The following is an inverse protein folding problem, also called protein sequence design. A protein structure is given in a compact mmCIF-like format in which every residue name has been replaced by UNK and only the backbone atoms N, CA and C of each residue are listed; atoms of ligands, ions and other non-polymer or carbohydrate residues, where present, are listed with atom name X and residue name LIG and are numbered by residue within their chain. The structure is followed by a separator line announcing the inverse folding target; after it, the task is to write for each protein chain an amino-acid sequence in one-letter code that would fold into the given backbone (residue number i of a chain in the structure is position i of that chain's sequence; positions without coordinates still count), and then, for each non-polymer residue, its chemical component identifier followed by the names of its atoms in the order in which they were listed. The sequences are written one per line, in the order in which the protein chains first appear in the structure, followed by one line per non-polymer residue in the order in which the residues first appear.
data_IF_240271826570
#
_entry.id   IF_240271826570
#
_cell.length_a   1.000
_cell.length_b   1.000
_cell.length_c   1.000
_cell.angle_alpha   90.00
_cell.angle_beta   90.00
_cell.angle_gamma   90.00
#
_symmetry.space_group_name_H-M   'P 1'
#
loop_
_entity.id
_entity.type
_entity.pdbx_description
1 polymer ?
#
# COMPACT_ATOMS: atom_id res chain seq x y z
N UNK A 1 -32.09 -20.20 -42.92
CA UNK A 1 -30.38 -19.83 -42.93
C UNK A 1 -30.59 -18.24 -43.04
N UNK A 2 -29.48 -17.78 -42.07
CA UNK A 2 -29.06 -16.78 -41.56
C UNK A 2 -29.52 -16.10 -39.72
N UNK A 3 -29.08 -16.72 -39.03
CA UNK A 3 -27.43 -16.09 -39.09
C UNK A 3 -27.33 -15.04 -37.96
N UNK A 4 -27.99 -14.76 -36.86
CA UNK A 4 -27.47 -14.15 -35.56
C UNK A 4 -26.37 -14.49 -34.89
N UNK A 5 -25.22 -13.54 -35.53
CA UNK A 5 -24.01 -13.81 -34.65
C UNK A 5 -24.10 -12.69 -33.49
N UNK A 6 -24.21 -12.78 -32.22
CA UNK A 6 -23.42 -12.28 -31.06
C UNK A 6 -22.59 -12.24 -31.13
N UNK A 7 -21.75 -11.09 -31.26
CA UNK A 7 -19.77 -10.42 -30.81
C UNK A 7 -19.72 -9.52 -32.11
N UNK A 8 -20.42 -8.75 -32.33
CA UNK A 8 -20.03 -7.89 -33.29
C UNK A 8 -19.47 -6.62 -32.39
N UNK A 9 -18.54 -6.45 -31.44
CA UNK A 9 -17.75 -5.27 -30.61
C UNK A 9 -16.32 -5.02 -31.14
N UNK A 10 -17.00 -3.96 -31.58
CA UNK A 10 -16.13 -3.04 -32.49
C UNK A 10 -15.28 -2.81 -31.11
N UNK A 11 -13.82 -2.52 -31.37
CA UNK A 11 -12.67 -1.96 -30.06
C UNK A 11 -13.35 -0.59 -29.92
N UNK A 12 -13.42 -0.06 -28.49
CA UNK A 12 -14.07 1.24 -28.03
C UNK A 12 -12.45 1.74 -28.46
N UNK A 13 -12.16 2.23 -29.45
CA UNK A 13 -11.03 3.18 -29.77
C UNK A 13 -11.70 4.60 -29.33
N UNK A 14 -11.26 5.16 -28.42
CA UNK A 14 -11.46 6.36 -27.92
C UNK A 14 -12.62 6.72 -27.03
N UNK A 15 -12.63 6.86 -25.84
CA UNK A 15 -13.68 7.48 -25.45
C UNK A 15 -13.67 9.08 -25.65
N UNK A 16 -14.75 9.71 -26.33
CA UNK A 16 -15.54 10.41 -26.95
C UNK A 16 -15.53 11.36 -25.54
N UNK A 17 -14.27 12.44 -25.29
CA UNK A 17 -14.64 13.28 -23.42
C UNK A 17 -15.80 14.69 -24.21
N UNK A 18 -16.02 14.53 -25.51
CA UNK A 18 -17.62 15.58 -25.94
C UNK A 18 -18.88 14.75 -25.31
N UNK A 19 -18.94 13.58 -25.08
CA UNK A 19 -20.13 12.77 -24.71
C UNK A 19 -20.28 12.86 -23.40
N UNK A 20 -19.44 12.71 -22.34
CA UNK A 20 -19.57 13.05 -21.02
C UNK A 20 -20.12 14.29 -20.60
N UNK A 21 -21.39 14.74 -20.88
CA UNK A 21 -21.84 15.45 -20.56
C UNK A 21 -22.02 15.20 -19.06
N UNK A 22 -21.41 17.03 -18.62
CA UNK A 22 -21.19 17.18 -16.95
C UNK A 22 -22.07 17.06 -16.26
N UNK A 23 -23.37 16.92 -16.41
CA UNK A 23 -24.57 16.40 -15.51
C UNK A 23 -24.41 15.12 -15.69
N UNK A 24 -24.31 14.27 -16.29
CA UNK A 24 -24.19 12.77 -16.14
C UNK A 24 -22.95 12.40 -15.09
N UNK A 25 -21.71 12.87 -15.24
CA UNK A 25 -20.50 12.93 -13.97
C UNK A 25 -21.17 13.46 -13.23
N UNK A 26 -21.86 14.13 -13.16
CA UNK A 26 -22.43 14.67 -11.68
C UNK A 26 -23.50 14.31 -10.97
N UNK A 27 -24.00 13.34 -11.52
CA UNK A 27 -24.64 12.35 -11.23
C UNK A 27 -23.93 10.66 -10.52
N UNK A 28 -23.26 10.88 -11.33
CA UNK A 28 -22.10 9.81 -10.88
C UNK A 28 -21.57 9.68 -9.66
N UNK A 29 -21.17 10.86 -9.88
CA UNK A 29 -20.17 11.48 -8.41
C UNK A 29 -21.22 11.32 -7.45
N UNK A 30 -22.27 11.83 -7.31
CA UNK A 30 -23.91 12.22 -6.63
C UNK A 30 -23.97 10.45 -6.22
N UNK A 31 -24.16 9.31 -7.09
CA UNK A 31 -24.25 7.95 -6.78
C UNK A 31 -23.13 7.59 -5.78
N UNK A 32 -22.09 7.60 -6.49
CA UNK A 32 -20.74 7.39 -5.31
C UNK A 32 -20.66 7.66 -4.38
N UNK A 33 -21.29 9.09 -3.78
CA UNK A 33 -21.03 9.65 -2.79
C UNK A 33 -22.41 9.21 -1.83
N UNK A 34 -23.68 8.77 -2.36
CA UNK A 34 -24.88 8.15 -1.74
C UNK A 34 -24.57 7.03 -1.08
N UNK A 35 -23.70 6.44 -1.89
CA UNK A 35 -23.52 4.82 -2.16
C UNK A 35 -22.35 5.02 -0.86
N UNK A 36 -21.20 5.41 -0.60
CA UNK A 36 -20.20 5.61 0.70
C UNK A 36 -20.91 5.87 1.71
N UNK A 37 -22.31 7.16 1.77
CA UNK A 37 -22.69 7.27 2.96
C UNK A 37 -23.39 6.07 3.45
N UNK A 38 -24.09 5.67 2.48
CA UNK A 38 -24.89 4.12 2.92
C UNK A 38 -24.13 3.17 3.31
N UNK A 39 -23.19 2.78 2.70
CA UNK A 39 -22.38 1.75 2.81
C UNK A 39 -21.32 2.11 4.49
N UNK A 40 -21.30 3.55 4.95
CA UNK A 40 -20.65 3.71 5.72
C UNK A 40 -21.91 4.20 7.00
N UNK A 41 -23.12 3.65 6.84
CA UNK A 41 -24.47 3.98 7.89
C UNK A 41 -24.81 2.77 7.88
N UNK A 42 -24.72 1.58 7.15
CA UNK A 42 -25.47 0.33 6.92
C UNK A 42 -23.97 -0.88 7.36
N UNK A 43 -23.25 -0.49 7.01
CA UNK A 43 -21.60 -1.28 7.36
C UNK A 43 -20.89 -0.81 8.32
N UNK A 44 -21.01 -0.22 9.60
CA UNK A 44 -20.38 0.57 10.19
C UNK A 44 -18.67 0.50 10.89
N UNK A 45 -19.41 -1.21 10.73
CA UNK A 45 -18.07 -1.93 11.84
C UNK A 45 -17.25 -2.29 10.45
N UNK A 46 -17.39 -2.10 9.16
CA UNK A 46 -16.54 -2.57 7.55
C UNK A 46 -16.22 -1.65 7.86
N UNK A 47 -16.33 -0.07 7.23
CA UNK A 47 -16.05 1.00 7.31
C UNK A 47 -15.14 1.58 8.38
N UNK A 48 -15.26 1.36 9.66
CA UNK A 48 -14.57 1.80 10.90
C UNK A 48 -13.29 1.27 10.97
N UNK A 49 -13.03 0.02 10.43
CA UNK A 49 -11.77 -0.77 9.93
C UNK A 49 -10.38 -0.03 8.99
N UNK A 50 -11.65 0.66 8.08
CA UNK A 50 -10.57 1.33 6.70
C UNK A 50 -9.81 2.75 7.27
N UNK A 51 -8.42 1.82 7.19
CA UNK A 51 -7.78 3.29 7.22
C UNK A 51 -6.62 3.30 5.90
N UNK A 52 -6.77 4.94 5.71
CA UNK A 52 -5.99 4.89 4.87
C UNK A 52 -4.54 6.22 5.24
N UNK A 53 -3.25 5.14 6.16
CA UNK A 53 -2.41 5.51 6.72
C UNK A 53 -1.33 6.75 5.54
N UNK A 54 -0.76 7.44 5.85
CA UNK A 54 0.41 8.49 5.16
C UNK A 54 1.81 7.69 5.44
N UNK A 55 2.46 7.87 4.29
CA UNK A 55 3.94 7.74 4.82
C UNK A 55 4.81 8.60 5.62
N UNK A 56 5.14 8.44 6.12
CA UNK A 56 6.28 9.28 7.20
C UNK A 56 7.75 9.69 6.34
N UNK A 57 7.61 10.36 5.40
CA UNK A 57 9.55 11.09 5.23
C UNK A 57 10.28 11.23 6.21
N UNK A 58 10.25 11.41 7.34
CA UNK A 58 11.09 11.38 8.40
C UNK A 58 11.88 9.96 8.40
N UNK A 59 11.02 8.49 8.35
CA UNK A 59 11.60 7.41 8.55
C UNK A 59 12.11 6.33 7.02
N UNK A 60 11.72 7.13 6.05
CA UNK A 60 12.06 6.67 4.86
C UNK A 60 13.37 6.74 5.12
N UNK A 61 13.90 5.69 4.57
CA UNK A 61 15.53 5.37 4.38
C UNK A 61 15.81 6.63 2.92
N UNK A 62 17.00 7.03 2.49
CA UNK A 62 17.45 7.92 1.60
C UNK A 62 17.65 8.30 0.40
N UNK A 63 17.70 6.62 0.10
CA UNK A 63 17.31 6.65 -1.04
C UNK A 63 15.90 6.08 -1.99
N UNK A 64 15.01 6.41 -0.94
CA UNK A 64 13.71 6.42 -1.25
C UNK A 64 12.94 7.51 -1.50
N UNK A 65 11.92 7.56 -2.68
CA UNK A 65 11.57 8.91 -2.88
C UNK A 65 9.53 8.69 -2.42
N UNK A 66 9.56 9.73 -1.66
CA UNK A 66 8.08 9.83 -1.27
C UNK A 66 7.34 10.63 -2.17
N UNK A 67 5.75 10.21 -2.63
CA UNK A 67 5.31 11.68 -3.58
C UNK A 67 4.40 12.42 -2.46
N UNK A 68 4.18 13.66 -3.04
CA UNK A 68 3.88 14.44 -2.55
C UNK A 68 2.89 14.63 -1.18
N UNK A 69 1.07 13.59 -2.08
CA UNK A 69 0.62 13.39 -1.00
C UNK A 69 0.78 12.03 0.17
N UNK A 70 2.21 11.97 -0.02
CA UNK A 70 2.54 10.85 1.14
C UNK A 70 1.90 9.61 0.91
N UNK A 71 1.48 9.13 -0.64
CA UNK A 71 0.99 7.98 -0.62
C UNK A 71 1.53 6.77 -1.72
N UNK A 72 2.53 7.20 -2.13
CA UNK A 72 3.18 6.19 -2.70
C UNK A 72 4.70 6.18 -2.31
N UNK A 73 5.39 5.38 -2.64
CA UNK A 73 6.92 4.93 -2.14
C UNK A 73 7.86 3.90 -3.94
N UNK A 74 8.67 4.93 -4.29
CA UNK A 74 9.58 3.98 -4.79
C UNK A 74 11.05 4.16 -4.42
N UNK A 75 11.64 3.07 -5.03
CA UNK A 75 13.49 3.42 -4.72
C UNK A 75 13.78 4.74 -5.90
N UNK A 76 14.59 5.29 -5.78
CA UNK A 76 15.44 6.41 -6.65
C UNK A 76 16.90 5.77 -6.46
N UNK A 77 17.53 6.19 -7.90
CA UNK A 77 18.78 5.53 -8.30
C UNK A 77 19.36 7.44 -7.72
N UNK A 78 20.03 7.44 -6.33
CA UNK A 78 20.56 8.89 -6.81
C UNK A 78 22.43 8.57 -7.33
N UNK A 79 22.80 10.08 -8.01
CA UNK A 79 24.35 10.32 -8.68
C UNK A 79 24.70 10.40 -7.14
N UNK A 80 26.19 9.56 -7.80
CA UNK A 80 27.48 9.40 -6.69
C UNK A 80 27.67 10.55 -5.79
N UNK A 81 27.26 11.76 -6.40
CA UNK A 81 27.38 13.01 -5.48
C UNK A 81 26.75 13.63 -4.51
N UNK A 82 25.44 12.92 -4.54
CA UNK A 82 24.12 13.13 -3.05
C UNK A 82 24.42 11.97 -2.13
N UNK A 83 25.34 11.83 -2.08
CA UNK A 83 26.07 10.88 -0.35
C UNK A 83 25.47 11.35 0.83
N UNK A 84 24.30 11.59 1.33
CA UNK A 84 23.55 11.23 2.32
C UNK A 84 24.73 11.09 4.02
N UNK A 85 24.36 11.71 4.95
CA UNK A 85 25.16 11.62 6.17
C UNK A 85 24.44 10.25 6.90
N UNK A 86 25.51 8.73 7.54
CA UNK A 86 25.33 8.31 7.56
C UNK A 86 23.72 8.45 8.56
N UNK A 87 22.24 8.20 8.26
CA UNK A 87 21.08 7.83 9.38
C UNK A 87 20.75 6.77 10.10
N UNK A 88 21.00 7.06 11.36
CA UNK A 88 21.21 6.40 12.92
C UNK A 88 19.70 4.89 12.57
N UNK A 89 19.12 4.96 11.75
CA UNK A 89 17.96 3.97 10.94
C UNK A 89 18.38 3.28 10.49
N UNK A 90 19.10 1.94 9.97
CA UNK A 90 19.02 1.35 8.87
C UNK A 90 18.06 0.45 8.59
N UNK A 91 16.92 1.18 8.23
CA UNK A 91 15.99 0.01 7.30
C UNK A 91 16.10 0.08 6.39
N UNK A 92 16.55 -1.19 5.70
CA UNK A 92 16.95 -1.28 4.45
C UNK A 92 15.61 -1.09 3.40
N UNK A 93 16.17 -0.06 2.62
CA UNK A 93 15.13 0.54 1.53
C UNK A 93 13.48 0.66 2.06
N UNK A 94 13.24 1.00 3.43
CA UNK A 94 11.95 0.99 4.04
C UNK A 94 11.16 2.19 4.90
N UNK A 95 9.91 1.83 4.66
CA UNK A 95 9.48 4.10 5.08
C UNK A 95 8.45 3.06 5.96
N UNK A 96 8.15 3.62 6.62
CA UNK A 96 6.79 3.79 7.75
C UNK A 96 5.76 5.18 7.70
N UNK A 97 4.55 4.27 7.94
CA UNK A 97 3.80 4.87 8.40
C UNK A 97 3.58 6.33 8.91
N UNK A 98 2.92 7.17 9.04
CA UNK A 98 2.82 8.03 10.33
C UNK A 98 2.07 7.44 10.97
N UNK A 99 0.57 7.18 11.27
CA UNK A 99 -0.37 6.21 12.04
C UNK A 99 0.35 5.08 12.68
N UNK A 100 -0.24 4.61 13.60
CA UNK A 100 0.18 3.37 14.56
C UNK A 100 -1.12 3.04 15.14
N UNK A 101 -0.89 1.72 15.48
CA UNK A 101 -2.23 0.92 15.80
C UNK A 101 -2.05 0.08 17.37
N UNK A 102 -2.55 0.53 18.43
CA UNK A 102 -2.30 0.06 19.67
C UNK A 102 -3.35 -0.57 20.25
N UNK A 103 -5.02 -0.11 19.40
CA UNK A 103 -5.97 -1.32 20.11
C UNK A 103 -7.03 -1.69 19.03
N UNK A 104 -8.02 -1.84 18.60
CA UNK A 104 -8.57 -2.82 17.89
C UNK A 104 -8.54 -3.49 16.58
N UNK A 105 -9.13 -2.84 15.37
CA UNK A 105 -9.13 -3.48 14.53
C UNK A 105 -9.00 -2.60 13.02
N UNK A 106 -7.83 -2.94 12.21
CA UNK A 106 -7.33 -1.83 11.23
C UNK A 106 -7.41 -2.43 10.06
N UNK A 107 -7.80 -1.77 9.56
CA UNK A 107 -7.45 -2.67 7.47
C UNK A 107 -6.99 -1.78 6.17
N UNK A 108 -5.86 -1.82 5.81
CA UNK A 108 -5.79 -1.24 4.92
C UNK A 108 -5.14 -1.66 3.85
N UNK A 109 -5.08 -1.09 2.27
CA UNK A 109 -4.25 -1.99 0.92
C UNK A 109 -3.28 -0.78 0.77
N UNK A 110 -2.48 -2.16 0.17
CA UNK A 110 -1.10 -1.29 -0.53
C UNK A 110 -1.43 -1.93 -2.11
N UNK A 111 -1.37 -0.80 -2.98
CA UNK A 111 -1.52 -1.31 -4.76
C UNK A 111 0.01 -1.68 -4.43
N UNK A 112 0.35 -2.64 -5.09
CA UNK A 112 1.27 -3.27 -5.16
C UNK A 112 1.53 -3.80 -7.04
N UNK A 113 0.51 -3.77 -7.92
CA UNK A 113 0.80 -4.10 -9.27
C UNK A 113 1.32 -5.06 -9.84
N UNK A 114 2.00 -4.60 -11.10
CA UNK A 114 3.21 -6.03 -11.75
C UNK A 114 4.44 -5.84 -11.00
N UNK A 115 4.82 -4.85 -9.92
CA UNK A 115 6.03 -4.64 -9.80
C UNK A 115 6.95 -5.83 -8.85
N UNK A 116 7.74 -5.98 -9.29
CA UNK A 116 8.49 -7.86 -9.12
C UNK A 116 9.14 -8.04 -7.96
N UNK A 117 9.29 -7.10 -7.39
CA UNK A 117 10.20 -7.05 -5.82
C UNK A 117 9.65 -5.80 -4.77
N UNK A 118 9.09 -6.51 -4.19
CA UNK A 118 8.77 -5.66 -2.87
C UNK A 118 8.31 -6.90 -1.51
N UNK A 119 8.63 -5.79 -0.36
CA UNK A 119 7.90 -6.23 1.19
C UNK A 119 7.07 -5.46 1.44
N UNK A 120 6.27 -6.21 2.14
CA UNK A 120 5.01 -4.94 2.50
C UNK A 120 4.36 -5.85 3.86
N UNK A 121 4.23 -4.84 5.11
CA UNK A 121 3.80 -5.05 6.31
C UNK A 121 3.94 -4.42 7.44
N UNK A 122 4.11 -4.84 8.69
CA UNK A 122 4.11 -4.04 9.72
C UNK A 122 5.17 -4.58 10.62
N UNK A 123 5.92 -3.00 11.64
CA UNK A 123 6.62 -3.71 12.61
C UNK A 123 6.32 -2.70 13.57
N UNK A 124 7.03 -2.84 15.19
CA UNK A 124 6.77 -2.40 16.24
C UNK A 124 7.42 -1.35 16.67
N UNK A 125 7.92 -0.35 15.21
CA UNK A 125 8.71 0.83 15.21
C UNK A 125 10.34 0.62 15.42
N UNK A 126 10.94 1.43 15.39
CA UNK A 126 12.68 1.60 15.83
C UNK A 126 12.56 1.13 17.56
N UNK A 127 13.10 0.56 17.93
CA UNK A 127 13.13 0.30 19.36
C UNK A 127 14.27 1.30 19.85
N UNK A 128 14.16 2.42 20.02
CA UNK A 128 15.17 3.38 20.68
C UNK A 128 15.71 3.38 21.93
N UNK A 129 16.20 1.59 22.04
CA UNK A 129 16.62 1.00 23.60
C UNK A 129 17.66 1.50 23.50
N UNK A 130 18.31 2.73 24.68
CA UNK A 130 20.00 3.45 24.48
C UNK A 130 20.97 2.22 24.57
N UNK A 131 20.76 1.08 24.07
CA UNK A 131 22.24 0.36 23.90
C UNK A 131 22.80 0.62 22.74
N UNK A 132 23.77 0.67 22.08
CA UNK A 132 24.48 0.87 20.95
C UNK A 132 23.95 0.29 19.71
N UNK A 133 24.06 0.69 18.67
CA UNK A 133 23.22 0.56 17.53
C UNK A 133 23.60 -0.75 17.13
N UNK A 134 22.97 -2.15 17.47
CA UNK A 134 23.23 -3.67 16.84
C UNK A 134 22.95 -3.08 15.24
N UNK A 135 24.26 -3.12 14.60
CA UNK A 135 24.40 -3.12 13.02
C UNK A 135 23.72 -4.51 12.40
N UNK A 136 22.40 -4.62 13.32
CA UNK A 136 22.10 -6.26 12.48
C UNK A 136 20.39 -5.95 12.78
N UNK A 137 19.37 -5.88 11.46
CA UNK A 137 18.41 -6.34 10.79
C UNK A 137 16.75 -5.64 11.67
N UNK A 138 17.45 -4.22 10.96
CA UNK A 138 16.02 -3.44 10.87
C UNK A 138 15.21 -3.39 9.31
N UNK A 139 15.51 -4.55 8.84
CA UNK A 139 14.85 -5.22 7.40
C UNK A 139 14.09 -5.64 7.84
N UNK A 140 12.81 -5.35 7.30
CA UNK A 140 11.65 -6.57 7.61
C UNK A 140 11.25 -7.78 7.19
N UNK A 141 11.14 -8.69 8.39
CA UNK A 141 10.89 -10.03 8.85
C UNK A 141 11.85 -10.57 8.68
N UNK A 142 13.23 -9.91 9.26
CA UNK A 142 14.63 -10.56 9.64
C UNK A 142 14.90 -10.30 11.16
N UNK A 143 14.00 -9.96 11.71
CA UNK A 143 13.59 -9.31 13.48
C UNK A 143 11.95 -10.26 14.51
N UNK A 144 12.21 -10.03 15.54
CA UNK A 144 10.88 -10.43 16.18
C UNK A 144 10.13 -9.41 16.46
N UNK A 145 10.39 -8.28 15.82
CA UNK A 145 9.86 -7.19 16.41
C UNK A 145 8.76 -6.50 14.25
N UNK A 146 8.74 -7.53 13.57
CA UNK A 146 8.30 -6.94 12.04
C UNK A 146 7.74 -8.42 11.59
N UNK A 147 6.87 -8.45 10.68
CA UNK A 147 5.94 -9.40 9.81
C UNK A 147 5.37 -8.88 8.26
N UNK A 148 5.63 -9.62 7.40
CA UNK A 148 5.90 -9.13 5.80
C UNK A 148 4.86 -10.20 5.13
N UNK A 149 4.78 -10.08 3.90
CA UNK A 149 4.75 -10.58 2.45
C UNK A 149 5.78 -10.14 2.05
N UNK A 150 6.70 -10.96 1.43
CA UNK A 150 7.61 -10.65 0.42
C UNK A 150 7.64 -11.44 -0.71
N UNK A 151 7.56 -10.45 -1.79
CA UNK A 151 7.20 -10.73 -3.28
C UNK A 151 8.41 -10.87 -4.12
N UNK A 152 9.02 -11.54 -4.78
CA UNK A 152 9.93 -11.50 -5.57
C UNK A 152 10.24 -13.02 -6.46
N UNK A 153 10.83 -12.80 -7.77
CA UNK A 153 11.22 -13.68 -9.02
C UNK A 153 9.85 -14.65 -8.70
N UNK A 154 8.76 -14.07 -8.97
CA UNK A 154 7.72 -14.52 -8.70
C UNK A 154 6.94 -15.51 -7.95
N UNK A 155 7.90 -15.67 -6.63
CA UNK A 155 7.47 -15.96 -5.21
C UNK A 155 6.92 -15.14 -4.79
N UNK A 156 6.32 -15.51 -3.42
CA UNK A 156 5.54 -15.03 -2.02
C UNK A 156 6.01 -15.42 -0.99
N UNK A 157 6.75 -14.98 -0.05
CA UNK A 157 7.06 -15.59 1.16
C UNK A 157 6.55 -14.65 2.56
N UNK A 158 6.11 -15.36 2.97
CA UNK A 158 5.77 -14.89 4.61
C UNK A 158 6.95 -15.08 5.46
N UNK A 159 7.23 -13.72 6.23
CA UNK A 159 8.53 -13.51 6.07
C UNK A 159 8.49 -13.21 7.87
N UNK A 160 9.02 -13.15 9.23
CA UNK A 160 9.00 -12.81 10.40
C UNK A 160 10.10 -13.50 11.04
N UNK A 161 10.98 -13.03 12.00
CA UNK A 161 11.63 -13.65 12.73
C UNK A 161 13.37 -14.49 12.31
N UNK A 162 13.39 -14.19 10.60
CA UNK A 162 14.55 -15.02 10.39
C UNK A 162 13.53 -16.35 9.25
N UNK A 163 12.61 -16.18 9.74
CA UNK A 163 11.73 -17.36 8.98
C UNK A 163 10.76 -17.04 8.11
N UNK A 164 10.61 -17.81 6.89
CA UNK A 164 10.39 -17.94 5.48
C UNK A 164 9.52 -18.98 5.57
N UNK A 165 7.87 -18.49 4.82
CA UNK A 165 6.69 -19.51 4.32
C UNK A 165 6.80 -19.00 2.99
N UNK A 166 7.01 -20.01 2.10
CA UNK A 166 6.58 -20.03 0.70
C UNK A 166 4.69 -20.21 0.66
N UNK A 167 4.12 -19.14 0.13
CA UNK A 167 3.17 -19.08 0.14
C UNK A 167 2.64 -19.47 -1.45
N UNK A 168 1.25 -20.41 -1.69
CA UNK A 168 1.04 -20.92 -2.64
C UNK A 168 0.11 -20.08 -3.14
N UNK A 169 0.45 -19.10 -3.76
CA UNK A 169 -0.31 -18.05 -4.79
C UNK A 169 -0.15 -18.23 -5.87
N UNK A 170 -1.93 -18.45 -6.45
CA UNK A 170 -1.72 -19.08 -8.26
C UNK A 170 -2.13 -18.06 -8.93
N UNK A 171 -2.47 -16.66 -8.58
CA UNK A 171 -2.69 -15.52 -9.51
C UNK A 171 -1.71 -14.23 -9.12
N UNK A 172 -0.82 -13.55 -9.37
CA UNK A 172 -0.04 -12.21 -9.44
C UNK A 172 -0.97 -11.54 -8.23
N UNK A 173 -0.70 -11.37 -6.86
CA UNK A 173 -1.39 -9.94 -6.24
C UNK A 173 -1.32 -8.73 -6.78
N UNK A 174 -1.94 -7.85 -7.10
CA UNK A 174 -2.12 -6.54 -7.58
C UNK A 174 -2.60 -5.55 -6.15
N UNK A 175 -3.10 -5.72 -5.67
CA UNK A 175 -3.28 -5.23 -4.15
C UNK A 175 -3.33 -5.63 -3.16
N UNK A 176 -2.51 -5.76 -2.22
CA UNK A 176 -2.13 -6.61 -0.67
C UNK A 176 -3.20 -5.89 0.10
N UNK A 177 -4.10 -6.29 1.06
CA UNK A 177 -4.98 -6.15 1.84
C UNK A 177 -4.11 -6.67 3.53
N UNK A 178 -3.85 -5.71 4.31
CA UNK A 178 -3.45 -6.33 5.74
C UNK A 178 -5.23 -5.98 6.49
N UNK A 179 -5.17 -6.93 7.54
CA UNK A 179 -5.57 -6.74 8.53
C UNK A 179 -5.12 -6.89 9.92
N UNK A 180 -5.17 -5.99 10.77
CA UNK A 180 -4.56 -5.89 11.88
C UNK A 180 -5.79 -6.09 12.91
N UNK A 181 -5.57 -7.36 13.47
CA UNK A 181 -6.87 -7.04 14.80
C UNK A 181 -6.31 -7.42 16.05
N UNK A 182 -5.94 -6.66 16.63
CA UNK A 182 -5.07 -6.69 18.53
C UNK A 182 -5.58 -7.33 18.75
N UNK A 183 -7.18 -6.72 18.89
CA UNK A 183 -7.57 -8.11 20.02
C UNK A 183 -7.81 -9.54 20.22
N UNK A 184 -7.33 -9.97 18.97
CA UNK A 184 -7.35 -10.74 18.99
C UNK A 184 -5.71 -11.64 18.52
N UNK A 185 -4.91 -10.86 18.60
CA UNK A 185 -3.44 -10.80 18.24
C UNK A 185 -2.96 -11.46 17.03
N UNK A 186 -4.33 -11.12 15.65
CA UNK A 186 -3.85 -11.58 14.32
C UNK A 186 -3.38 -10.40 13.40
N UNK A 187 -2.71 -10.81 12.53
CA UNK A 187 -2.38 -9.88 11.20
C UNK A 187 -2.47 -10.74 10.16
N UNK A 188 -3.09 -10.44 9.24
CA UNK A 188 -3.92 -11.10 8.08
C UNK A 188 -3.40 -10.59 6.98
N UNK A 189 -3.05 -11.01 6.03
CA UNK A 189 -2.91 -10.70 4.51
C UNK A 189 -3.53 -11.30 3.52
N UNK A 190 -4.13 -10.47 2.37
CA UNK A 190 -4.84 -10.98 2.35
C UNK A 190 -4.83 -10.63 0.50
N UNK A 191 -4.94 -11.43 -0.81
CA UNK A 191 -5.46 -10.92 -2.23
C UNK A 191 -6.63 -9.87 -1.95
N UNK A 192 -6.65 -8.54 -2.15
CA UNK A 192 -8.17 -7.67 -2.01
C UNK A 192 -8.79 -7.84 -3.21
N UNK A 193 -7.98 -7.93 -4.23
CA UNK A 193 -8.91 -8.30 -5.26
C UNK A 193 -9.93 -9.60 -5.60
N UNK A 194 -8.89 -10.38 -4.99
CA UNK A 194 -10.05 -11.70 -5.10
C UNK A 194 -10.56 -12.04 -3.43
N UNK A 195 -10.16 -10.95 -2.73
CA UNK A 195 -10.56 -11.37 -1.17
C UNK A 195 -10.40 -12.42 -0.71
N UNK A 196 -9.31 -13.31 -1.11
CA UNK A 196 -8.40 -14.50 -0.26
C UNK A 196 -7.48 -14.27 0.63
N UNK A 197 -7.23 -15.15 1.62
CA UNK A 197 -6.38 -15.11 2.47
C UNK A 197 -5.05 -15.49 2.08
N UNK A 198 -3.93 -14.88 2.11
CA UNK A 198 -2.79 -15.59 2.04
C UNK A 198 -1.76 -16.34 2.88
N UNK A 199 -2.27 -15.16 4.25
CA UNK A 199 -1.29 -15.58 5.23
C UNK A 199 -1.82 -15.09 6.24
N UNK A 200 -1.37 -15.48 7.80
CA UNK A 200 -2.39 -14.95 8.91
C UNK A 200 -0.91 -15.00 10.18
N UNK A 201 -0.60 -14.17 10.75
CA UNK A 201 0.69 -14.23 11.60
C UNK A 201 -0.18 -14.26 13.20
N UNK A 202 0.33 -14.76 13.86
CA UNK A 202 0.23 -14.31 16.20
C UNK A 202 0.86 -13.49 15.94
N UNK A 203 0.39 -12.42 16.51
CA UNK A 203 1.00 -10.98 16.61
C UNK A 203 1.14 -11.16 18.44
N UNK A 204 2.49 -11.64 19.06
CA UNK A 204 2.43 -11.51 20.39
C UNK A 204 2.68 -9.91 20.98
N UNK A 205 2.63 -8.85 20.37
CA UNK A 205 2.94 -7.52 20.91
C UNK A 205 2.16 -7.01 21.61
N UNK A 206 2.87 -5.95 22.13
CA UNK A 206 1.78 -4.62 23.35
C UNK A 206 2.21 -3.64 22.38
N UNK A 207 2.99 -3.14 21.82
CA UNK A 207 3.62 -2.21 21.33
C UNK A 207 2.64 -1.90 20.08
N UNK A 208 2.65 -0.25 19.47
CA UNK A 208 2.17 0.09 18.84
C UNK A 208 2.46 -0.57 17.08
N UNK A 209 1.39 -1.15 16.10
CA UNK A 209 1.81 -1.58 15.36
C UNK A 209 2.19 -0.08 14.02
N UNK A 210 2.91 -0.16 13.22
CA UNK A 210 3.35 0.71 12.24
C UNK A 210 3.53 0.07 10.91
N UNK A 211 2.43 0.08 10.05
CA UNK A 211 2.53 -0.13 8.52
C UNK A 211 3.99 -0.13 7.94
N UNK A 212 4.95 -1.14 7.30
CA UNK A 212 6.04 -0.68 6.48
C UNK A 212 5.85 -0.87 5.07
N UNK A 213 6.50 0.07 4.67
CA UNK A 213 6.46 -0.35 3.02
C UNK A 213 8.35 -0.22 2.74
N UNK A 214 8.21 -1.40 1.40
CA UNK A 214 9.90 -1.21 0.90
C UNK A 214 9.97 -1.59 -0.37
N UNK A 215 9.79 -0.61 -1.10
CA UNK A 215 10.02 -1.26 -2.71
C UNK A 215 10.76 -1.79 -3.17
N UNK A 216 11.72 -2.36 -2.46
CA UNK A 216 12.92 -2.70 -2.81
C UNK A 216 14.13 -1.85 -3.31
N UNK A 217 15.01 -2.43 -4.59
CA UNK A 217 16.23 -1.82 -4.89
C UNK A 217 15.54 -1.47 -6.44
N UNK A 218 16.22 -0.92 -7.35
CA UNK A 218 15.84 -0.99 -8.71
C UNK A 218 16.83 -2.19 -9.60
N UNK A 219 16.26 -3.22 -10.00
CA UNK A 219 17.07 -4.45 -11.16
C UNK A 219 17.24 -3.59 -12.06
N UNK A 220 17.99 -3.00 -12.73
CA UNK A 220 18.41 -2.67 -14.11
C UNK A 220 17.29 -1.98 -14.90
N UNK A 221 16.16 -1.12 -14.17
CA UNK A 221 15.09 -0.78 -14.46
C UNK A 221 13.45 -1.03 -14.61
N UNK A 222 13.77 -2.40 -13.99
CA UNK A 222 12.92 -3.99 -13.88
C UNK A 222 11.95 -3.30 -12.73
N UNK A 223 12.26 -2.60 -11.96
CA UNK A 223 11.48 -2.16 -9.83
C UNK A 223 11.28 -0.65 -10.17
N UNK A 224 10.91 -0.29 -10.91
CA UNK A 224 10.55 1.47 -10.83
C UNK A 224 9.26 1.41 -10.43
N UNK A 225 8.24 1.11 -10.41
CA UNK A 225 7.55 1.25 -10.10
C UNK A 225 7.08 1.25 -7.92
N UNK A 226 6.19 2.27 -8.31
CA UNK A 226 5.77 2.73 -6.86
C UNK A 226 5.25 1.88 -6.07
N UNK A 227 5.08 1.53 -4.61
CA UNK A 227 4.49 0.97 -3.98
C UNK A 227 3.08 2.03 -3.23
N UNK A 228 1.91 1.85 -3.58
CA UNK A 228 0.72 2.88 -3.29
C UNK A 228 -0.08 2.53 -2.17
N UNK A 229 -0.21 3.13 -0.92
CA UNK A 229 -0.90 2.88 -0.12
C UNK A 229 -2.07 3.48 -1.02
N UNK A 230 -3.21 2.61 -0.76
CA UNK A 230 -4.51 3.12 -1.31
C UNK A 230 -5.09 3.76 -0.18
N UNK A 231 -6.34 4.61 -1.25
CA UNK A 231 -6.91 5.70 -0.50
C UNK A 231 -8.19 5.19 -1.71
N UNK A 232 -9.09 5.52 -1.07
CA UNK A 232 -10.38 6.23 -1.68
C UNK A 232 -10.33 7.68 -1.78
N UNK A 233 -10.36 8.29 -2.84
CA UNK A 233 -9.95 9.66 -2.97
C UNK A 233 -11.24 10.67 -2.37
N UNK A 234 -11.12 11.36 -1.09
CA UNK A 234 -12.57 11.72 -1.21
C UNK A 234 -13.19 12.91 -2.01
N UNK A 235 -13.91 12.58 -2.22
CA UNK A 235 -15.22 12.90 -3.61
C UNK A 235 -15.46 15.07 -3.73
N UNK A 236 -14.46 15.04 -2.48
CA UNK A 236 -14.49 16.61 -2.46
C UNK A 236 -12.67 17.01 -2.49
N UNK A 237 -11.98 16.68 -2.25
CA UNK A 237 -10.11 17.00 -3.18
C UNK A 237 -10.69 17.46 -4.76
N UNK A 238 -11.22 18.63 -4.90
CA UNK A 238 -11.45 19.30 -5.89
C UNK A 238 -10.48 20.59 -5.80
N UNK A 239 -8.94 19.97 -5.93
CA UNK A 239 -8.40 21.67 -6.02
C UNK A 239 -9.05 22.67 -7.37
N UNK A 240 -9.64 23.12 -6.32
CA UNK A 240 -9.76 23.99 -8.12
C UNK A 240 -8.68 25.13 -8.44
N UNK A 241 -7.75 24.59 -9.32
CA UNK A 241 -7.47 25.14 -10.60
C UNK A 241 -7.71 26.54 -10.84
N UNK A 242 -7.94 27.52 -10.07
CA UNK A 242 -8.37 29.05 -10.52
C UNK A 242 -6.73 29.44 -10.98
N UNK A 243 -6.44 29.04 -12.46
CA UNK A 243 -5.71 29.57 -13.40
C UNK A 243 -6.43 30.29 -14.73
N UNK A 244 -6.07 31.48 -14.44
CA UNK A 244 -6.11 32.07 -15.76
C UNK A 244 -8.15 32.91 -16.37
N UNK A 245 -8.49 33.76 -15.93
CA UNK A 245 -9.09 34.67 -16.04
C UNK A 245 -8.17 36.08 -16.80
N UNK A 246 -7.54 36.79 -17.36
CA UNK A 246 -7.06 37.61 -17.76
C UNK A 246 -8.01 38.43 -17.62
N UNK A 247 -8.61 40.14 -17.31
CA UNK A 247 -8.42 41.31 -17.79
C UNK A 247 -7.04 41.82 -17.47
#
# INVERSE_FOLDING_TARGET
MDGWNPLDLTPILEVDKDLCELAKLRTVEKLVDDLSVALSQHFPRMWSCLSSPALDSKSAHPKLEISQDRKQVCWRRQPVSEALSPQLYDFQYSVLAQESFTTGRHYWEVIVQEKPYWLVGVTTGPVDKGDAPSQSSSSLGVNNTSWCIYHGDGQYLACHDTQEKQLPVGKRVRKLGILANLQKRELSFYDADAMTLLHSFCVQCTEPLFPMLNPCIDVNGLNTQPLTMFWIKDPWDCHVNAEGAKE
#
